data_IF_368954038183
#
_entry.id   IF_368954038183
#
_cell.length_a   1.000
_cell.length_b   1.000
_cell.length_c   1.000
_cell.angle_alpha   90.00
_cell.angle_beta   90.00
_cell.angle_gamma   90.00
#
_symmetry.space_group_name_H-M   'P 1'
#
loop_
_entity.id
_entity.type
_entity.pdbx_description
1 polymer ?
#
# COMPACT_ATOMS: atom_id res chain seq x y z
N UNK A 1 -18.23 -6.69 -1.31
CA UNK A 1 -17.28 -6.93 -0.83
C UNK A 1 -17.78 -6.83 0.83
N UNK A 2 -18.00 -6.31 1.87
CA UNK A 2 -18.15 -7.22 2.72
C UNK A 2 -18.71 -8.31 2.67
N UNK A 3 -19.79 -8.72 2.77
CA UNK A 3 -20.32 -9.44 1.97
C UNK A 3 -19.78 -10.93 1.27
N UNK A 4 -18.98 -10.63 0.26
CA UNK A 4 -18.53 -11.31 -0.11
C UNK A 4 -16.99 -11.99 0.41
N UNK A 5 -16.69 -11.32 1.53
CA UNK A 5 -15.50 -11.86 1.88
C UNK A 5 -16.01 -12.62 3.26
N UNK A 6 -16.93 -12.97 3.80
CA UNK A 6 -17.93 -12.99 5.03
C UNK A 6 -18.20 -14.19 4.07
N UNK A 7 -18.65 -14.22 2.72
CA UNK A 7 -19.26 -15.32 2.39
C UNK A 7 -18.44 -16.49 1.73
N UNK A 8 -16.84 -15.67 1.09
CA UNK A 8 -16.09 -16.90 0.89
C UNK A 8 -15.26 -17.26 2.17
N UNK A 9 -15.40 -16.50 3.38
CA UNK A 9 -14.74 -17.05 4.67
C UNK A 9 -15.21 -18.25 5.26
N UNK A 10 -16.52 -18.29 5.03
CA UNK A 10 -17.94 -19.49 5.30
C UNK A 10 -17.58 -20.81 4.50
N UNK A 11 -16.75 -20.30 3.36
CA UNK A 11 -17.48 -21.00 2.59
C UNK A 11 -15.43 -22.04 2.47
N UNK A 12 -14.75 -21.39 3.50
CA UNK A 12 -13.20 -21.76 3.75
C UNK A 12 -12.80 -21.36 2.82
N UNK A 13 -12.90 -20.62 1.81
CA UNK A 13 -12.22 -20.12 0.36
C UNK A 13 -11.49 -19.28 0.97
N UNK A 14 -10.06 -19.60 1.40
CA UNK A 14 -9.04 -18.48 1.78
C UNK A 14 -8.30 -17.87 0.65
N UNK A 15 -8.37 -17.87 -0.53
CA UNK A 15 -7.87 -17.67 -1.43
C UNK A 15 -9.02 -16.11 -2.22
N UNK A 16 -9.97 -16.88 -1.81
CA UNK A 16 -11.43 -15.50 -3.14
C UNK A 16 -11.14 -14.98 -1.59
N UNK A 17 -11.37 -15.25 -0.17
CA UNK A 17 -11.07 -14.34 0.87
C UNK A 17 -9.75 -13.09 0.66
N UNK A 18 -8.96 -13.48 0.53
CA UNK A 18 -7.69 -12.87 -0.10
C UNK A 18 -7.76 -11.89 -0.63
N UNK A 19 -8.40 -12.23 -1.73
CA UNK A 19 -8.72 -11.23 -3.18
C UNK A 19 -10.10 -9.80 -2.69
N UNK A 20 -10.79 -10.13 -1.88
CA UNK A 20 -11.96 -9.47 -1.58
C UNK A 20 -11.51 -8.59 -0.66
N UNK A 21 -10.27 -9.12 0.66
CA UNK A 21 -9.74 -8.49 1.30
C UNK A 21 -8.76 -7.30 1.01
N UNK A 22 -7.91 -7.60 0.02
CA UNK A 22 -7.04 -6.70 -0.96
C UNK A 22 -7.77 -5.62 -1.21
N UNK A 23 -8.81 -5.73 -1.32
CA UNK A 23 -9.88 -4.52 -1.79
C UNK A 23 -10.47 -3.59 -1.21
N UNK A 24 -10.69 -4.38 -0.01
CA UNK A 24 -11.01 -3.69 1.69
C UNK A 24 -10.07 -2.93 2.25
N UNK A 25 -8.61 -3.79 2.09
CA UNK A 25 -7.43 -3.05 2.91
C UNK A 25 -7.28 -1.33 2.29
N UNK A 26 -7.64 -1.62 0.67
CA UNK A 26 -7.29 -0.25 -0.31
C UNK A 26 -8.25 1.04 0.67
N UNK A 27 -9.73 0.63 0.49
CA UNK A 27 -10.99 1.38 0.46
C UNK A 27 -11.26 1.82 1.75
N UNK A 28 -10.58 0.93 2.98
CA UNK A 28 -10.71 1.25 4.13
C UNK A 28 -9.64 2.81 4.95
N UNK A 29 -8.26 2.28 3.77
CA UNK A 29 -7.41 3.51 3.90
C UNK A 29 -7.57 5.22 2.98
N UNK A 30 -8.73 4.97 1.96
CA UNK A 30 -9.17 5.90 1.66
C UNK A 30 -10.33 6.79 2.08
N UNK A 31 -11.45 6.16 2.70
CA UNK A 31 -12.05 6.00 3.41
C UNK A 31 -11.93 6.37 4.74
N UNK A 32 -10.81 6.94 5.58
CA UNK A 32 -10.33 6.93 6.42
C UNK A 32 -10.69 6.19 8.10
N UNK A 33 -10.79 4.94 7.42
CA UNK A 33 -11.56 3.68 8.57
C UNK A 33 -10.20 3.05 9.38
N UNK A 34 -9.77 3.97 10.53
CA UNK A 34 -8.37 2.82 11.19
C UNK A 34 -8.73 1.48 11.43
N UNK A 35 -10.36 1.30 12.14
CA UNK A 35 -10.14 0.46 13.14
C UNK A 35 -10.91 -1.10 12.29
N UNK A 36 -11.28 -0.39 10.93
CA UNK A 36 -11.36 -2.02 9.74
C UNK A 36 -10.17 -1.34 8.97
N UNK A 37 -9.05 -0.66 9.11
CA UNK A 37 -8.14 -1.50 8.03
C UNK A 37 -7.16 -1.99 8.98
N UNK A 38 -7.92 -1.41 10.65
CA UNK A 38 -6.43 -2.80 11.89
C UNK A 38 -7.40 -3.98 11.73
N UNK A 39 -8.46 -4.38 11.41
CA UNK A 39 -9.28 -5.54 11.24
C UNK A 39 -9.21 -5.93 10.13
N UNK A 40 -9.04 -5.97 8.96
CA UNK A 40 -8.74 -6.48 7.45
C UNK A 40 -7.20 -6.84 7.39
N UNK A 41 -6.39 -5.60 7.98
CA UNK A 41 -4.84 -6.42 8.17
C UNK A 41 -4.73 -7.06 8.77
N UNK A 42 -5.73 -7.84 9.99
CA UNK A 42 -5.05 -8.42 11.21
C UNK A 42 -5.99 -9.84 10.33
N UNK A 43 -6.76 -9.81 9.96
CA UNK A 43 -7.49 -11.00 9.13
C UNK A 43 -6.83 -11.22 7.79
N UNK A 44 -6.33 -10.50 6.80
CA UNK A 44 -5.48 -11.01 5.44
C UNK A 44 -3.83 -11.45 6.20
N UNK A 45 -3.43 -11.38 7.02
CA UNK A 45 -2.37 -11.52 7.50
C UNK A 45 -2.77 -12.81 8.09
N UNK A 46 -3.54 -13.23 8.68
CA UNK A 46 -4.15 -14.74 9.33
C UNK A 46 -4.33 -15.50 7.97
N UNK A 47 -5.19 -14.88 6.59
CA UNK A 47 -5.26 -15.63 5.84
C UNK A 47 -3.31 -16.35 4.70
N UNK A 48 -2.95 -15.11 4.90
CA UNK A 48 -1.68 -15.51 4.44
C UNK A 48 -0.47 -16.47 5.57
N UNK A 49 -0.95 -16.55 6.47
CA UNK A 49 -0.41 -17.48 7.42
C UNK A 49 -1.17 -19.43 7.03
N UNK A 50 -1.90 -19.23 6.73
CA UNK A 50 -2.82 -20.71 6.65
C UNK A 50 -2.71 -21.22 5.52
N UNK A 51 -2.40 -20.46 4.22
CA UNK A 51 -2.36 -21.11 3.04
C UNK A 51 -1.28 -20.76 2.16
N UNK A 52 -0.12 -21.50 1.40
CA UNK A 52 0.71 -20.73 0.44
C UNK A 52 -0.07 -20.14 -1.00
N UNK A 53 -0.02 -19.04 -0.94
CA UNK A 53 -0.53 -18.48 -2.18
C UNK A 53 0.33 -18.21 -2.91
N UNK A 54 0.04 -19.07 -3.98
CA UNK A 54 0.97 -19.12 -5.02
C UNK A 54 0.89 -18.32 -6.48
N UNK A 55 -0.77 -17.81 -6.51
CA UNK A 55 -1.31 -16.78 -7.52
C UNK A 55 -0.02 -15.25 -7.27
N UNK A 56 0.21 -14.70 -7.96
CA UNK A 56 1.56 -13.57 -7.92
C UNK A 56 0.33 -12.21 -8.17
N UNK A 57 -0.96 -12.61 -8.15
CA UNK A 57 -1.50 -11.57 -8.30
C UNK A 57 -2.05 -11.06 -6.68
N UNK A 58 -2.07 -12.13 -6.02
CA UNK A 58 -2.85 -12.39 -4.42
C UNK A 58 -1.19 -11.72 -3.43
N UNK A 59 -0.39 -11.89 -4.91
CA UNK A 59 1.05 -11.36 -3.48
C UNK A 59 0.99 -10.23 -3.14
N UNK A 60 0.40 -9.30 -4.07
CA UNK A 60 0.42 -7.69 -3.07
C UNK A 60 -0.24 -7.10 -2.10
N UNK A 61 -1.31 -8.26 -1.50
CA UNK A 61 -1.81 -8.66 -0.38
C UNK A 61 -1.41 -8.19 0.81
N UNK A 62 0.25 -8.97 0.57
CA UNK A 62 1.66 -8.44 1.55
C UNK A 62 2.30 -6.97 1.91
N UNK A 63 1.99 -6.40 0.52
CA UNK A 63 1.43 -5.20 0.46
C UNK A 63 0.98 -4.29 0.90
N UNK A 64 -0.46 -3.93 0.56
CA UNK A 64 -1.50 -3.28 1.35
C UNK A 64 -1.98 -4.05 2.89
N UNK A 65 -1.89 -5.37 3.52
CA UNK A 65 -1.62 -5.59 4.61
C UNK A 65 -0.65 -4.87 5.43
N UNK A 66 -0.05 -4.41 5.33
CA UNK A 66 1.47 -3.87 6.14
C UNK A 66 1.31 -2.13 5.99
N UNK A 67 0.46 -1.95 4.82
CA UNK A 67 0.29 -0.33 4.41
C UNK A 67 -1.45 -0.26 5.84
N UNK A 68 -1.53 -0.84 5.13
CA UNK A 68 -3.82 -0.67 6.30
C UNK A 68 -2.80 -0.84 7.69
N UNK A 69 -2.00 -1.64 7.51
CA UNK A 69 -1.38 -1.66 9.52
C UNK A 69 -0.66 -0.58 10.05
N UNK A 70 -0.29 0.11 8.88
CA UNK A 70 1.53 1.12 9.05
C UNK A 70 0.07 2.20 9.38
N UNK A 71 -1.25 2.36 8.35
CA UNK A 71 -1.95 3.28 8.49
C UNK A 71 -3.14 3.30 9.97
N UNK A 72 -3.43 1.88 10.66
CA UNK A 72 -4.14 2.22 11.57
C UNK A 72 -3.59 2.14 12.76
N UNK A 73 -2.12 2.33 12.77
CA UNK A 73 -0.79 2.28 13.86
C UNK A 73 -0.99 3.46 14.06
N UNK A 74 -1.07 4.45 13.22
CA UNK A 74 -1.11 5.62 13.22
C UNK A 74 -1.94 6.50 13.85
N UNK A 75 -2.95 6.39 13.25
CA UNK A 75 -3.81 6.56 14.46
C UNK A 75 -4.71 6.07 15.57
N UNK A 76 -4.52 5.08 15.58
CA UNK A 76 -4.85 4.39 17.10
C UNK A 76 -3.95 4.16 17.76
N UNK A 77 -2.64 4.25 17.26
CA UNK A 77 -1.39 4.04 18.38
C UNK A 77 -1.02 2.39 18.84
N UNK A 78 -1.98 1.51 18.02
CA UNK A 78 -1.33 -0.06 18.16
C UNK A 78 -0.25 -0.63 17.89
N UNK A 79 0.29 -1.05 18.87
CA UNK A 79 1.33 -1.19 18.31
C UNK A 79 1.38 -2.54 18.46
N UNK A 80 0.39 -3.75 18.08
CA UNK A 80 0.32 -4.61 18.20
C UNK A 80 0.26 -4.91 16.51
N UNK A 81 0.19 -4.31 15.78
CA UNK A 81 -0.14 -3.83 14.32
C UNK A 81 2.12 -4.18 13.76
N UNK A 82 2.27 -4.14 14.38
CA UNK A 82 3.96 -4.14 14.32
C UNK A 82 4.63 -5.07 13.46
N UNK A 83 3.94 -6.56 14.09
CA UNK A 83 4.21 -7.96 13.86
C UNK A 83 3.66 -7.52 12.24
N UNK A 84 2.39 -7.31 12.14
CA UNK A 84 1.75 -7.53 10.58
C UNK A 84 2.43 -6.12 9.50
N UNK A 85 2.63 -5.45 10.20
CA UNK A 85 3.84 -4.24 8.99
C UNK A 85 5.14 -5.17 9.23
N UNK A 86 6.36 -5.49 9.73
CA UNK A 86 7.25 -6.44 9.37
C UNK A 86 7.28 -7.84 8.66
N UNK A 87 5.77 -8.23 8.86
CA UNK A 87 5.70 -9.44 8.13
C UNK A 87 5.31 -9.47 6.49
N UNK A 88 4.72 -8.21 6.42
CA UNK A 88 4.22 -7.64 4.62
C UNK A 88 5.06 -7.24 4.06
N UNK A 89 6.16 -6.07 5.15
CA UNK A 89 7.40 -5.56 4.12
C UNK A 89 8.27 -6.40 3.93
N UNK A 90 8.78 -7.76 5.00
CA UNK A 90 9.63 -8.65 4.75
C UNK A 90 9.27 -9.44 2.95
N UNK A 91 8.15 -9.99 3.44
CA UNK A 91 7.63 -11.02 2.20
C UNK A 91 7.12 -10.03 0.89
N UNK A 92 6.66 -8.95 0.98
CA UNK A 92 6.84 -8.17 -0.28
C UNK A 92 8.07 -7.77 -1.26
N UNK A 93 9.59 -7.23 -0.17
CA UNK A 93 10.11 -6.66 -0.46
C UNK A 93 11.29 -8.30 -0.81
N UNK A 94 11.08 -9.34 -0.34
CA UNK A 94 11.94 -10.82 -0.81
C UNK A 94 11.40 -11.50 -1.96
N UNK A 95 9.84 -10.87 -1.70
CA UNK A 95 9.05 -11.43 -3.49
C UNK A 95 9.07 -10.92 -4.49
N UNK A 96 9.58 -9.15 -4.24
CA UNK A 96 9.91 -7.90 -5.05
C UNK A 96 11.11 -8.48 -5.95
N UNK A 97 11.79 -9.26 -5.36
CA UNK A 97 13.10 -9.98 -6.31
C UNK A 97 12.62 -10.27 -7.49
N UNK A 98 11.57 -11.20 -7.45
CA UNK A 98 10.82 -11.82 -8.58
C UNK A 98 9.90 -11.56 -9.10
N UNK A 99 8.99 -10.42 -7.96
CA UNK A 99 7.88 -10.21 -8.87
C UNK A 99 7.86 -8.60 -9.00
N UNK A 100 8.48 -7.82 -10.06
CA UNK A 100 8.99 -6.43 -9.85
C UNK A 100 7.25 -5.39 -9.46
N UNK A 101 6.46 -5.41 -9.63
CA UNK A 101 4.86 -5.02 -9.14
C UNK A 101 5.08 -4.87 -7.59
N UNK A 102 5.76 -5.57 -7.15
CA UNK A 102 5.76 -5.63 -5.35
C UNK A 102 7.18 -5.01 -4.94
N UNK A 103 7.53 -4.86 -5.98
CA UNK A 103 9.25 -4.07 -5.31
C UNK A 103 8.75 -2.33 -5.23
N UNK A 104 8.54 -1.74 -5.89
CA UNK A 104 8.19 -0.30 -5.81
C UNK A 104 7.55 -0.18 -5.04
N UNK A 105 6.32 -0.59 -4.89
CA UNK A 105 5.27 -0.49 -3.68
C UNK A 105 5.98 -0.92 -2.13
N UNK A 106 6.58 -1.98 -2.14
CA UNK A 106 7.15 -2.07 -0.70
C UNK A 106 8.18 -0.96 -0.55
N UNK A 107 9.30 -0.72 -1.04
CA UNK A 107 10.02 0.07 -1.25
C UNK A 107 9.19 1.49 -0.04
N UNK A 108 8.09 2.26 -1.19
CA UNK A 108 7.31 3.10 -0.53
C UNK A 108 6.83 2.53 0.90
N UNK A 109 6.64 1.69 1.22
CA UNK A 109 6.39 1.28 2.62
C UNK A 109 7.45 1.36 3.64
N UNK A 110 8.30 0.66 2.93
CA UNK A 110 9.86 1.08 3.97
C UNK A 110 10.40 2.54 3.83
N UNK A 111 9.65 3.39 2.69
CA UNK A 111 10.35 4.77 3.29
C UNK A 111 9.14 5.21 3.98
N UNK A 112 8.03 4.89 4.10
CA UNK A 112 6.96 5.60 4.96
C UNK A 112 7.01 5.21 6.97
N UNK A 113 7.68 3.95 6.58
CA UNK A 113 7.83 3.45 8.05
C UNK A 113 9.20 3.90 8.49
N UNK A 114 10.02 4.54 7.59
CA UNK A 114 11.06 5.39 8.07
C UNK A 114 10.37 6.76 8.43
N UNK A 115 10.35 7.20 7.86
CA UNK A 115 9.25 8.64 7.87
C UNK A 115 8.85 8.87 9.16
N UNK A 116 7.46 7.58 9.69
CA UNK A 116 6.88 7.76 10.61
C UNK A 116 7.54 7.80 11.88
N UNK A 117 8.66 6.73 11.75
CA UNK A 117 9.87 6.73 12.82
C UNK A 117 10.88 7.71 13.17
N UNK A 118 10.67 9.27 12.51
CA UNK A 118 11.16 10.40 12.76
C UNK A 118 13.01 9.81 11.94
N UNK A 119 13.03 9.27 10.91
CA UNK A 119 14.21 9.35 10.21
C UNK A 119 13.87 9.89 8.60
N UNK A 120 13.73 11.13 8.96
CA UNK A 120 13.46 11.70 7.31
C UNK A 120 14.89 11.67 6.24
N UNK A 121 15.77 11.60 6.69
CA UNK A 121 16.80 11.51 5.97
C UNK A 121 16.81 10.12 5.11
N UNK A 122 16.94 9.03 6.05
CA UNK A 122 16.38 7.33 5.78
C UNK A 122 15.33 7.61 4.64
N UNK A 123 13.99 8.00 5.03
CA UNK A 123 12.87 7.80 3.83
C UNK A 123 13.22 8.35 2.97
N UNK A 124 13.74 9.63 3.05
CA UNK A 124 14.24 10.52 1.29
C UNK A 124 14.41 9.14 0.69
N UNK A 125 15.85 8.79 0.42
CA UNK A 125 16.76 8.16 0.35
C UNK A 125 16.11 6.31 -0.03
N UNK A 126 14.96 6.03 0.77
CA UNK A 126 14.37 5.03 0.02
C UNK A 126 13.12 5.46 -0.61
N UNK A 127 12.64 6.49 -0.69
CA UNK A 127 11.91 7.07 -1.80
C UNK A 127 12.12 7.41 -3.31
N UNK A 128 13.29 7.90 -3.10
CA UNK A 128 14.10 7.81 -4.45
C UNK A 128 14.93 6.57 -4.68
N UNK A 129 15.01 5.57 -4.32
CA UNK A 129 15.40 4.18 -4.72
C UNK A 129 13.89 3.86 -4.95
N UNK A 130 12.70 3.92 -4.37
CA UNK A 130 11.50 3.84 -4.96
C UNK A 130 11.07 3.95 -6.06
N UNK A 131 11.25 5.32 -6.47
CA UNK A 131 11.15 6.18 -7.62
C UNK A 131 11.82 5.68 -9.09
N UNK A 132 13.27 5.56 -8.74
CA UNK A 132 14.26 5.09 -9.76
C UNK A 132 13.75 3.74 -10.00
N UNK A 133 13.49 3.02 -8.97
CA UNK A 133 13.37 1.53 -9.60
C UNK A 133 11.71 1.56 -10.22
N UNK A 134 10.35 2.07 -10.18
CA UNK A 134 9.09 2.76 -10.94
C UNK A 134 9.41 3.38 -12.08
N UNK A 135 10.28 4.85 -12.34
CA UNK A 135 10.37 5.04 -13.51
C UNK A 135 10.80 3.95 -14.46
N UNK A 136 11.69 3.02 -14.12
CA UNK A 136 12.12 1.93 -15.50
C UNK A 136 11.30 1.04 -15.34
N UNK A 137 9.82 0.94 -15.20
CA UNK A 137 8.49 0.10 -15.23
C UNK A 137 7.73 0.88 -16.50
N UNK A 138 6.70 0.07 -16.80
CA UNK A 138 6.06 -0.05 -17.88
C UNK A 138 4.88 0.64 -17.15
N UNK A 139 4.78 0.55 -15.80
CA UNK A 139 3.16 0.73 -14.78
C UNK A 139 3.64 2.63 -14.49
N UNK A 140 3.18 3.41 -15.08
CA UNK A 140 3.38 5.13 -15.07
C UNK A 140 2.36 5.43 -14.63
N UNK A 141 1.11 4.54 -13.85
CA UNK A 141 0.38 5.18 -13.31
C UNK A 141 1.27 4.79 -11.39
N UNK A 142 1.64 3.64 -10.89
CA UNK A 142 1.99 2.90 -10.29
C UNK A 142 3.28 4.17 -9.30
N UNK A 143 4.11 4.62 -11.32
CA UNK A 143 5.09 5.49 -10.61
C UNK A 143 4.81 7.21 -10.02
N UNK A 144 3.51 7.29 -10.87
CA UNK A 144 2.94 8.65 -10.43
C UNK A 144 2.64 8.73 -9.09
N UNK A 145 1.77 7.78 -8.56
CA UNK A 145 1.24 7.06 -7.38
C UNK A 145 2.09 7.57 -6.07
N UNK A 146 3.12 6.81 -6.41
CA UNK A 146 4.24 7.05 -5.54
C UNK A 146 5.16 8.18 -5.63
N UNK A 147 5.11 9.03 -6.58
CA UNK A 147 5.84 10.45 -6.53
C UNK A 147 4.93 10.97 -5.78
N UNK A 148 3.69 10.63 -6.15
CA UNK A 148 3.03 11.76 -5.44
C UNK A 148 2.48 11.95 -3.94
N UNK A 149 2.91 10.26 -3.47
CA UNK A 149 2.64 10.16 -2.13
C UNK A 149 3.78 10.95 -1.34
N UNK A 150 4.94 10.38 -2.31
CA UNK A 150 6.22 10.94 -1.32
C UNK A 150 6.43 12.14 -1.25
N UNK A 151 5.62 12.92 -2.56
CA UNK A 151 5.94 14.23 -2.64
C UNK A 151 4.77 14.89 -1.28
N UNK A 152 3.62 14.70 -0.97
CA UNK A 152 3.27 15.27 -0.19
C UNK A 152 3.68 14.58 1.71
N UNK A 153 3.99 13.70 1.62
CA UNK A 153 4.71 13.22 2.46
C UNK A 153 6.36 13.77 3.31
N UNK A 154 6.83 14.52 1.97
CA UNK A 154 8.26 15.14 2.68
C UNK A 154 7.91 16.94 1.99
N UNK A 155 6.45 17.20 1.53
CA UNK A 155 6.23 18.57 1.32
C UNK A 155 6.85 18.72 0.40
N UNK A 156 7.30 17.78 -0.92
CA UNK A 156 7.92 18.18 -2.34
C UNK A 156 7.21 18.62 -3.18
N UNK A 157 7.19 19.63 -3.84
CA UNK A 157 5.76 20.62 -4.27
C UNK A 157 6.77 20.13 -6.09
N UNK A 158 7.56 19.68 -6.27
CA UNK A 158 8.06 19.47 -7.75
C UNK A 158 7.52 17.74 -8.31
N UNK A 159 7.87 16.78 -6.77
CA UNK A 159 6.93 15.40 -7.27
C UNK A 159 5.56 15.70 -7.33
N UNK A 160 5.17 16.72 -6.82
CA UNK A 160 3.80 16.60 -6.69
C UNK A 160 3.09 16.59 -8.56
N UNK A 161 4.11 18.17 -8.58
CA UNK A 161 3.37 18.38 -10.11
C UNK A 161 3.79 17.51 -10.96
N UNK A 162 5.04 16.83 -10.85
CA UNK A 162 5.19 15.97 -12.01
C UNK A 162 4.02 14.59 -11.69
N UNK A 163 4.21 14.05 -10.54
CA UNK A 163 2.74 13.41 -10.06
C UNK A 163 1.71 13.40 -10.98
N UNK A 164 1.46 14.69 -10.84
CA UNK A 164 -0.47 15.31 -11.41
C UNK A 164 0.29 15.46 -12.82
N UNK A 165 1.05 15.90 -13.45
CA UNK A 165 1.34 15.71 -14.86
C UNK A 165 1.38 14.25 -15.90
N UNK A 166 2.13 13.38 -15.27
CA UNK A 166 2.10 11.74 -15.25
C UNK A 166 0.56 11.52 -15.67
N UNK A 167 -0.13 11.50 -14.56
CA UNK A 167 -1.50 11.13 -14.13
C UNK A 167 -2.57 12.26 -15.26
N UNK A 168 -2.60 13.30 -15.78
CA UNK A 168 -3.41 13.68 -16.92
C UNK A 168 -2.82 13.25 -17.89
N UNK A 169 -1.38 12.27 -18.53
CA UNK A 169 -1.15 11.75 -19.72
C UNK A 169 -1.70 10.46 -19.64
N UNK A 170 -1.97 9.94 -18.33
CA UNK A 170 -2.81 8.56 -18.75
C UNK A 170 -4.28 9.20 -18.65
N UNK A 171 -4.36 10.21 -18.64
CA UNK A 171 -6.18 10.45 -18.39
C UNK A 171 -7.03 9.68 -17.13
N UNK A 172 -6.00 9.74 -16.24
CA UNK A 172 -6.55 8.55 -15.18
C UNK A 172 -7.24 10.13 -14.40
N UNK A 173 -8.91 9.98 -14.34
CA UNK A 173 -9.78 11.07 -14.11
C UNK A 173 -10.04 10.73 -12.82
N UNK A 174 -10.43 9.63 -12.34
CA UNK A 174 -10.59 9.68 -10.79
C UNK A 174 -9.29 9.83 -10.05
N UNK A 175 -8.49 9.72 -10.59
CA UNK A 175 -7.36 10.18 -9.23
C UNK A 175 -6.96 11.40 -9.42
N UNK A 176 -7.04 12.21 -10.39
CA UNK A 176 -6.69 13.41 -10.75
C UNK A 176 -7.68 14.05 -9.67
N UNK A 177 -9.30 13.50 -10.09
CA UNK A 177 -10.41 14.39 -9.32
C UNK A 177 -10.21 14.16 -7.68
N UNK A 178 -9.55 13.25 -7.28
CA UNK A 178 -9.26 12.68 -5.61
C UNK A 178 -8.00 13.65 -5.26
N UNK A 179 -6.85 14.07 -6.08
CA UNK A 179 -5.96 14.93 -6.09
C UNK A 179 -6.57 16.10 -5.57
N UNK A 180 -7.62 16.75 -6.04
CA UNK A 180 -8.04 17.88 -6.24
C UNK A 180 -8.92 18.05 -4.89
N UNK A 181 -9.85 16.95 -4.66
CA UNK A 181 -10.36 16.57 -3.29
C UNK A 181 -9.89 16.81 -2.37
N UNK A 182 -8.20 16.05 -1.93
CA UNK A 182 -7.58 16.23 -0.77
C UNK A 182 -6.07 17.56 -0.77
N UNK A 183 -6.61 18.26 -1.54
CA UNK A 183 -6.13 19.72 -1.85
C UNK A 183 -5.93 20.61 -0.52
N UNK A 184 -7.17 20.15 0.38
CA UNK A 184 -7.37 20.92 1.39
C UNK A 184 -7.27 20.57 2.90
N UNK A 185 -5.91 20.64 3.17
CA UNK A 185 -5.34 20.53 4.84
C UNK A 185 -4.45 21.47 4.66
#
# INVERSE_FOLDING_TARGET
>A
MLIEAERAALENDVMNELSTINKLLKLTMLEGWPEKAAYWSRRSYAGFLKCEVKFPQLQIGNVYLAEAALYAKRELGDKSLDKIINYGLKHSLKLGKYLPYLYGPALMLKGKLKLHGGNRKSAEAIFKKAESFLSNTLNQWEYATALYEAGLLLEDKNRISVAKGILQQLEAKADLKRLEENSIV
#
